data_IF_314529580593
#
_entry.id   IF_314529580593
#
_cell.length_a   1.000
_cell.length_b   1.000
_cell.length_c   1.000
_cell.angle_alpha   90.00
_cell.angle_beta   90.00
_cell.angle_gamma   90.00
#
_symmetry.space_group_name_H-M   'P 1'
#
loop_
_entity.id
_entity.type
_entity.pdbx_description
1 polymer ?
#
# COMPACT_ATOMS: atom_id res chain seq x y z
N UNK A 1 -12.73 -4.89 15.13
CA UNK A 1 -11.81 -6.01 15.26
C UNK A 1 -10.56 -5.34 15.14
N UNK A 2 -9.55 -4.93 15.99
CA UNK A 2 -8.03 -4.68 15.56
C UNK A 2 -7.11 -5.70 14.92
N UNK A 3 -6.73 -5.59 13.50
CA UNK A 3 -6.40 -5.96 13.04
C UNK A 3 -4.48 -5.73 13.32
N UNK A 4 -3.26 -6.45 13.70
CA UNK A 4 -2.00 -6.49 14.01
C UNK A 4 -1.04 -6.68 13.19
N UNK A 5 -1.12 -7.64 12.71
CA UNK A 5 -0.73 -8.45 11.50
C UNK A 5 -0.85 -8.01 9.73
N UNK A 6 -1.70 -7.23 9.61
CA UNK A 6 -2.13 -6.61 8.05
C UNK A 6 -1.45 -5.24 8.11
N UNK A 7 -1.32 -4.18 9.04
CA UNK A 7 -0.73 -3.24 9.18
C UNK A 7 0.77 -3.48 9.28
N UNK A 8 1.36 -4.15 10.01
CA UNK A 8 2.37 -4.89 9.63
C UNK A 8 3.16 -5.18 8.39
N UNK A 9 2.17 -6.33 7.52
CA UNK A 9 2.82 -6.71 6.11
C UNK A 9 2.77 -5.45 5.71
N UNK A 10 1.83 -4.43 5.63
CA UNK A 10 1.38 -3.49 4.48
C UNK A 10 2.45 -2.28 4.90
N UNK A 11 2.86 -1.95 6.20
CA UNK A 11 3.77 -0.86 6.44
C UNK A 11 5.22 -1.53 5.90
N UNK A 12 5.97 -2.59 6.22
CA UNK A 12 6.81 -3.79 6.06
C UNK A 12 7.46 -3.28 4.26
N UNK A 13 6.07 -3.53 3.33
CA UNK A 13 5.96 -3.40 2.00
C UNK A 13 6.51 -2.24 1.51
N UNK A 14 5.36 -1.26 1.96
CA UNK A 14 5.76 0.32 1.51
C UNK A 14 7.05 1.13 2.08
N UNK A 15 7.82 0.47 2.91
CA UNK A 15 8.97 0.62 3.40
C UNK A 15 10.23 -0.36 2.62
N UNK A 16 9.95 -0.92 1.72
CA UNK A 16 10.73 -1.42 1.07
C UNK A 16 10.24 -1.86 -0.54
N UNK A 17 9.37 -0.39 -1.24
CA UNK A 17 8.83 -0.12 -2.04
C UNK A 17 9.79 0.01 -3.29
N UNK A 18 11.36 -0.03 -2.79
CA UNK A 18 12.50 -0.61 -3.82
C UNK A 18 11.97 -1.80 -4.62
N UNK A 19 11.97 -2.60 -4.35
CA UNK A 19 11.64 -4.19 -4.48
C UNK A 19 10.50 -4.71 -4.50
N UNK A 20 8.97 -4.26 -3.52
CA UNK A 20 7.85 -4.73 -3.12
C UNK A 20 6.98 -3.45 -3.41
N UNK A 21 6.00 -4.01 -4.45
CA UNK A 21 4.81 -3.32 -4.30
C UNK A 21 3.41 -3.72 -3.50
N UNK A 22 3.04 -2.60 -3.00
CA UNK A 22 1.80 -2.96 -2.27
C UNK A 22 0.75 -1.95 -2.55
N UNK A 23 -0.61 -2.88 -2.45
CA UNK A 23 -1.77 -2.23 -2.64
C UNK A 23 -2.65 -2.34 -2.03
N UNK A 24 -3.21 -1.29 -1.65
CA UNK A 24 -4.34 -1.05 -0.07
C UNK A 24 -5.95 -0.37 -0.88
N UNK A 25 -5.33 -0.15 -1.98
CA UNK A 25 -7.27 -0.06 -2.88
C UNK A 25 -7.07 -0.77 -4.06
N UNK A 26 -8.64 -1.62 -4.12
CA UNK A 26 -8.58 -2.68 -5.31
C UNK A 26 -9.01 -1.47 -6.70
N UNK A 27 -9.26 -0.30 -6.05
CA UNK A 27 -9.66 0.97 -8.10
C UNK A 27 -7.99 0.93 -8.21
N UNK A 28 -6.52 0.42 -7.60
CA UNK A 28 -5.67 0.38 -8.58
C UNK A 28 -5.15 -0.49 -9.14
N UNK A 29 -6.16 -1.51 -9.55
CA UNK A 29 -5.47 -3.04 -9.85
C UNK A 29 -5.68 -2.64 -11.57
N UNK A 30 -6.70 -2.13 -11.86
CA UNK A 30 -6.33 -2.08 -13.45
C UNK A 30 -5.23 -1.24 -13.85
N UNK A 31 -4.83 -0.09 -12.95
CA UNK A 31 -3.56 0.68 -13.41
C UNK A 31 -2.37 -0.28 -13.32
N UNK A 32 -2.77 -0.82 -12.27
CA UNK A 32 -0.81 -1.40 -11.89
C UNK A 32 -1.00 -2.83 -13.35
N UNK A 33 -2.17 -3.36 -13.95
CA UNK A 33 -1.61 -4.42 -14.50
C UNK A 33 -1.66 -4.04 -15.98
N UNK A 34 -2.24 -2.87 -15.99
CA UNK A 34 -1.58 -2.18 -17.70
C UNK A 34 -0.21 -2.10 -17.70
N UNK A 35 0.28 -1.36 -16.45
CA UNK A 35 1.47 -0.79 -16.15
C UNK A 35 2.34 -2.01 -16.30
N UNK A 36 2.34 -3.31 -15.73
CA UNK A 36 3.24 -4.59 -15.68
C UNK A 36 2.63 -5.07 -16.84
N UNK A 37 1.73 -4.91 -17.88
CA UNK A 37 1.80 -5.60 -19.19
C UNK A 37 2.82 -4.74 -20.42
N UNK A 38 3.05 -3.82 -19.45
CA UNK A 38 3.99 -2.29 -20.60
C UNK A 38 4.99 -2.40 -20.27
N UNK A 39 5.55 -2.99 -19.03
CA UNK A 39 6.61 -3.06 -18.52
C UNK A 39 7.34 -4.49 -17.95
N UNK A 40 6.86 -5.57 -19.15
CA UNK A 40 7.47 -7.15 -19.51
C UNK A 40 7.06 -7.30 -17.52
N UNK A 41 6.14 -7.35 -17.07
CA UNK A 41 5.76 -7.92 -16.17
C UNK A 41 5.98 -6.82 -14.51
N UNK A 42 6.43 -5.74 -14.95
CA UNK A 42 7.33 -4.94 -13.63
C UNK A 42 6.81 -3.58 -13.44
N UNK A 43 6.66 -2.92 -12.64
CA UNK A 43 6.25 -1.68 -12.29
C UNK A 43 7.47 -0.51 -11.72
N UNK A 44 7.25 0.63 -11.94
CA UNK A 44 8.73 1.38 -12.32
C UNK A 44 8.38 2.10 -10.65
N UNK A 45 10.01 2.23 -10.65
CA UNK A 45 10.02 2.86 -9.13
C UNK A 45 9.06 3.80 -8.91
N UNK A 46 8.54 5.09 -9.42
CA UNK A 46 7.71 6.05 -9.11
C UNK A 46 6.29 5.39 -8.82
N UNK A 47 5.58 4.44 -9.44
CA UNK A 47 4.32 3.90 -9.05
C UNK A 47 4.46 3.15 -7.87
N UNK A 48 5.72 2.71 -7.59
CA UNK A 48 5.73 1.55 -6.18
C UNK A 48 5.76 2.75 -5.27
N UNK A 49 6.41 3.83 -5.40
CA UNK A 49 6.70 4.97 -4.26
C UNK A 49 5.31 5.52 -3.89
N UNK A 50 4.32 5.97 -4.85
CA UNK A 50 2.86 6.55 -5.12
C UNK A 50 2.60 5.34 -4.04
N UNK A 51 2.46 3.95 -4.72
CA UNK A 51 1.92 2.70 -4.21
C UNK A 51 2.07 2.51 -2.27
N UNK A 52 3.45 3.16 -2.08
CA UNK A 52 3.94 2.79 -0.66
C UNK A 52 3.25 4.36 -0.13
N UNK A 53 3.11 5.65 -0.72
CA UNK A 53 2.28 6.46 0.13
C UNK A 53 1.09 6.15 0.16
N UNK A 54 0.08 5.99 -0.25
CA UNK A 54 -0.94 4.95 -0.41
C UNK A 54 -0.95 3.81 0.73
N UNK A 55 -0.13 3.58 0.99
CA UNK A 55 -0.23 2.67 2.57
C UNK A 55 0.04 2.99 3.35
N UNK A 56 0.95 3.81 3.36
CA UNK A 56 0.91 4.98 4.64
C UNK A 56 -0.32 5.33 5.04
N UNK A 57 -0.64 6.20 4.28
CA UNK A 57 -1.89 6.79 4.61
C UNK A 57 -2.82 5.81 5.22
N UNK A 58 -2.67 4.58 4.85
CA UNK A 58 -4.21 3.77 4.96
C UNK A 58 -4.22 3.36 6.13
N UNK A 59 -2.58 2.91 6.35
CA UNK A 59 -2.53 2.35 7.90
C UNK A 59 -2.66 4.04 9.15
N UNK A 60 -2.23 4.97 8.65
CA UNK A 60 -2.37 6.40 9.63
C UNK A 60 -4.16 6.50 9.97
N UNK A 61 -4.85 6.34 8.43
CA UNK A 61 -6.00 6.40 8.78
C UNK A 61 -6.74 5.50 9.54
N UNK A 62 -6.47 4.21 9.61
CA UNK A 62 -6.64 3.07 10.40
C UNK A 62 -6.55 3.53 12.05
N UNK A 63 -5.01 3.37 11.92
CA UNK A 63 -5.05 3.73 13.33
C UNK A 63 -5.48 5.56 14.09
N UNK A 64 -5.68 5.76 13.64
CA UNK A 64 -6.40 7.25 13.16
C UNK A 64 -8.28 7.02 14.27
N UNK A 65 -8.60 6.15 13.66
CA UNK A 65 -9.64 5.29 13.68
C UNK A 65 -9.82 4.51 14.85
N UNK A 66 -8.80 3.83 15.47
CA UNK A 66 -8.73 3.08 16.25
C UNK A 66 -8.58 4.00 17.90
N UNK A 67 -7.98 5.29 17.56
CA UNK A 67 -6.98 6.31 18.45
C UNK A 67 -8.48 6.84 18.99
N UNK A 68 -9.75 7.68 17.53
CA UNK A 68 -10.98 8.22 18.13
C UNK A 68 -11.50 7.45 18.86
N UNK A 69 -11.59 6.01 18.55
CA UNK A 69 -12.77 4.96 18.71
C UNK A 69 -12.49 4.72 20.57
N UNK A 70 -10.84 5.39 20.75
CA UNK A 70 -11.16 5.15 22.94
C UNK A 70 -10.36 6.58 23.15
N UNK A 71 -11.18 7.39 22.36
CA UNK A 71 -10.68 8.50 22.68
C UNK A 71 -10.94 9.82 22.12
#
# INVERSE_FOLDING_TARGET
>A
NIDIGGPTMVRSAAKNHKDVAIVVKSSDYDAIIKEMDANEGSLLLATRFDLAIKAFEHTAAYDSMIANYFG
#
